data_IF_638173929614
#
_entry.id   IF_638173929614
#
_cell.length_a   1.000
_cell.length_b   1.000
_cell.length_c   1.000
_cell.angle_alpha   90.00
_cell.angle_beta   90.00
_cell.angle_gamma   90.00
#
_symmetry.space_group_name_H-M   'P 1'
#
loop_
_entity.id
_entity.type
_entity.pdbx_description
1 polymer ?
#
# COMPACT_ATOMS: atom_id res chain seq x y z
N UNK A 1 -13.89 29.62 -13.44
CA UNK A 1 -12.53 28.84 -13.94
C UNK A 1 -13.01 27.29 -13.32
N UNK A 2 -13.11 26.67 -14.29
CA UNK A 2 -12.74 24.90 -13.71
C UNK A 2 -11.43 24.49 -13.31
N UNK A 3 -11.75 24.19 -12.07
CA UNK A 3 -10.26 23.50 -11.46
C UNK A 3 -9.94 22.37 -12.16
N UNK A 4 -8.44 22.05 -13.18
CA UNK A 4 -8.57 21.19 -13.96
C UNK A 4 -8.44 20.11 -13.23
N UNK A 5 -8.02 19.94 -11.99
CA UNK A 5 -8.28 18.68 -10.99
C UNK A 5 -9.87 18.02 -11.17
N UNK A 6 -10.81 18.78 -11.18
CA UNK A 6 -12.20 18.79 -11.06
C UNK A 6 -12.37 18.27 -12.50
N UNK A 7 -11.60 19.00 -13.59
CA UNK A 7 -12.23 18.45 -15.00
C UNK A 7 -11.52 16.91 -15.10
N UNK A 8 -10.80 16.37 -14.61
CA UNK A 8 -9.86 15.44 -14.79
C UNK A 8 -10.88 13.80 -14.14
N UNK A 9 -11.61 14.54 -12.66
CA UNK A 9 -12.23 13.91 -11.76
C UNK A 9 -14.23 13.79 -12.55
N UNK A 10 -14.13 14.70 -13.24
CA UNK A 10 -15.82 14.39 -13.85
C UNK A 10 -15.58 13.39 -15.31
N UNK A 11 -14.31 13.65 -16.07
CA UNK A 11 -14.11 13.10 -17.25
C UNK A 11 -13.94 11.45 -16.66
N UNK A 12 -13.00 11.24 -15.68
CA UNK A 12 -12.62 10.12 -15.41
C UNK A 12 -14.40 9.20 -14.44
N UNK A 13 -15.07 10.08 -13.66
CA UNK A 13 -16.27 9.29 -13.28
C UNK A 13 -17.12 9.34 -14.57
N UNK A 14 -17.01 9.75 -15.25
CA UNK A 14 -18.02 10.01 -16.60
C UNK A 14 -17.75 8.29 -17.35
N UNK A 15 -16.53 8.13 -17.96
CA UNK A 15 -15.76 7.16 -18.40
C UNK A 15 -15.64 5.77 -17.86
N UNK A 16 -15.58 5.75 -16.32
CA UNK A 16 -16.49 4.86 -15.34
C UNK A 16 -17.77 4.61 -15.16
N UNK A 17 -18.61 5.12 -15.39
CA UNK A 17 -20.13 5.36 -15.30
C UNK A 17 -20.60 4.52 -16.63
N UNK A 18 -19.56 5.01 -18.16
CA UNK A 18 -20.04 4.63 -19.55
C UNK A 18 -19.71 3.23 -19.43
N UNK A 19 -18.61 3.10 -19.49
CA UNK A 19 -17.65 2.02 -19.45
C UNK A 19 -17.21 0.90 -18.58
N UNK A 20 -17.28 0.64 -17.21
CA UNK A 20 -17.49 0.37 -15.84
C UNK A 20 -16.02 0.31 -15.57
N UNK A 21 -15.81 0.56 -13.93
CA UNK A 21 -14.62 0.50 -13.52
C UNK A 21 -13.76 -0.34 -14.02
N UNK A 22 -13.38 -1.45 -13.93
CA UNK A 22 -12.88 -2.76 -14.52
C UNK A 22 -12.14 -2.43 -15.81
N UNK A 23 -13.20 -1.93 -16.65
CA UNK A 23 -12.58 -1.32 -18.22
C UNK A 23 -11.50 -0.01 -18.23
N UNK A 24 -12.38 0.77 -17.85
CA UNK A 24 -11.63 1.76 -17.73
C UNK A 24 -10.26 2.00 -16.94
N UNK A 25 -9.72 1.25 -15.52
CA UNK A 25 -8.69 0.59 -15.16
C UNK A 25 -7.72 -0.07 -15.96
N UNK A 26 -8.26 -0.72 -16.92
CA UNK A 26 -7.47 -1.46 -17.99
C UNK A 26 -7.16 -0.44 -18.72
N UNK A 27 -8.17 0.25 -19.47
CA UNK A 27 -7.79 1.01 -20.58
C UNK A 27 -6.61 1.99 -20.37
N UNK A 28 -6.84 3.04 -19.18
CA UNK A 28 -5.82 3.73 -18.29
C UNK A 28 -4.34 2.94 -18.07
N UNK A 29 -4.52 2.05 -17.70
CA UNK A 29 -3.07 1.05 -17.36
C UNK A 29 -2.54 0.94 -19.18
N UNK A 30 -3.20 0.44 -19.98
CA UNK A 30 -2.53 0.46 -21.41
C UNK A 30 -2.17 2.00 -21.92
N UNK A 31 -3.05 2.70 -21.78
CA UNK A 31 -2.62 4.18 -21.62
C UNK A 31 -1.40 4.29 -21.37
N UNK A 32 -1.35 4.29 -20.39
CA UNK A 32 -0.16 4.91 -19.55
C UNK A 32 1.05 4.12 -19.70
N UNK A 33 1.47 2.89 -20.37
CA UNK A 33 2.45 2.22 -21.24
C UNK A 33 2.85 3.44 -22.69
N UNK A 34 1.93 4.17 -23.50
CA UNK A 34 2.27 4.85 -24.43
C UNK A 34 2.53 6.50 -24.18
N UNK A 35 3.91 6.79 -23.97
CA UNK A 35 4.36 8.33 -23.63
C UNK A 35 3.47 9.46 -24.18
N UNK A 36 2.76 9.15 -25.38
CA UNK A 36 1.97 9.97 -25.70
C UNK A 36 0.74 10.48 -25.25
N UNK A 37 0.23 9.29 -24.30
CA UNK A 37 -1.18 8.88 -23.58
C UNK A 37 -0.90 9.08 -21.62
N UNK A 38 0.45 8.34 -21.62
CA UNK A 38 0.56 8.63 -20.43
C UNK A 38 0.16 9.74 -19.32
N UNK A 39 0.35 11.16 -19.77
CA UNK A 39 -0.33 12.16 -19.03
C UNK A 39 -1.19 11.65 -18.72
N UNK A 40 -2.32 11.51 -19.93
CA UNK A 40 -3.68 12.15 -19.67
C UNK A 40 -4.51 10.68 -18.71
N UNK A 41 -3.24 9.13 -18.97
CA UNK A 41 -3.85 8.39 -18.30
C UNK A 41 -3.78 8.40 -16.81
N UNK A 42 -2.65 9.08 -16.37
CA UNK A 42 -2.15 9.18 -14.70
C UNK A 42 -3.07 9.75 -14.42
N UNK A 43 -3.16 11.27 -15.36
CA UNK A 43 -4.83 12.22 -14.72
C UNK A 43 -6.18 11.84 -14.28
N UNK A 44 -6.74 10.84 -15.34
CA UNK A 44 -8.27 10.29 -15.08
C UNK A 44 -7.41 9.46 -14.28
N UNK A 45 -6.51 8.48 -13.85
CA UNK A 45 -6.29 7.52 -12.39
C UNK A 45 -6.60 8.63 -11.30
N UNK A 46 -5.50 9.46 -11.82
CA UNK A 46 -5.83 10.51 -10.29
C UNK A 46 -7.46 11.05 -10.00
N UNK A 47 -7.94 11.50 -11.12
CA UNK A 47 -9.11 11.39 -11.13
C UNK A 47 -10.28 10.23 -10.90
N UNK A 48 -10.08 9.10 -10.57
CA UNK A 48 -11.03 8.09 -10.08
C UNK A 48 -10.66 8.10 -8.29
N UNK A 49 -8.99 8.12 -8.28
CA UNK A 49 -9.07 7.96 -6.93
C UNK A 49 -9.13 9.60 -6.20
N UNK A 50 -9.38 10.68 -6.50
CA UNK A 50 -9.97 11.76 -6.11
C UNK A 50 -11.57 11.36 -5.90
N UNK A 51 -12.43 11.07 -6.96
CA UNK A 51 -13.68 10.89 -6.89
C UNK A 51 -14.35 10.02 -6.16
N UNK A 52 -13.56 8.81 -5.67
CA UNK A 52 -13.51 7.92 -4.42
C UNK A 52 -13.41 8.36 -3.61
N UNK A 53 -12.28 9.08 -2.68
CA UNK A 53 -11.75 9.77 -1.85
C UNK A 53 -12.43 11.40 -1.81
N UNK A 54 -13.27 11.99 -2.64
CA UNK A 54 -14.41 13.09 -2.08
C UNK A 54 -15.60 12.03 -1.79
N UNK A 55 -16.44 11.15 -2.37
CA UNK A 55 -17.05 10.38 -1.67
C UNK A 55 -17.07 9.60 -0.28
N UNK A 56 -16.04 9.52 0.03
CA UNK A 56 -15.21 8.92 0.95
C UNK A 56 -16.14 7.37 0.75
N UNK A 57 -15.48 6.42 -0.36
CA UNK A 57 -16.01 5.22 -0.65
C UNK A 57 -15.57 4.42 0.03
N UNK A 58 -15.95 3.52 0.77
CA UNK A 58 -15.28 1.91 1.62
C UNK A 58 -14.10 1.48 0.62
N UNK A 59 -12.73 1.21 0.65
CA UNK A 59 -12.01 0.78 -0.13
C UNK A 59 -12.38 -0.70 -0.31
N UNK A 60 -13.19 -1.13 0.65
CA UNK A 60 -13.99 -2.83 0.62
C UNK A 60 -15.22 -2.47 -0.85
N UNK A 61 -15.75 -1.51 -1.23
CA UNK A 61 -16.31 -1.25 -1.85
C UNK A 61 -15.75 -0.83 -3.17
N UNK A 62 -14.88 -0.39 -3.37
CA UNK A 62 -14.16 0.23 -4.69
C UNK A 62 -13.56 -1.36 -5.00
N UNK A 63 -12.64 -2.05 -4.16
CA UNK A 63 -12.48 -3.31 -4.25
C UNK A 63 -13.89 -4.21 -5.43
N UNK A 64 -15.30 -4.02 -5.10
CA UNK A 64 -16.64 -4.76 -6.07
C UNK A 64 -16.56 -3.69 -6.86
N UNK A 65 -16.68 -2.34 -7.34
CA UNK A 65 -16.70 -1.44 -8.40
C UNK A 65 -15.76 -2.02 -9.19
N UNK A 66 -14.82 -2.51 -8.90
CA UNK A 66 -13.35 -2.73 -9.77
C UNK A 66 -13.69 -4.45 -10.11
N UNK A 67 -14.06 -4.90 -9.23
CA UNK A 67 -14.62 -6.15 -10.09
C UNK A 67 -13.60 -7.44 -9.36
N UNK A 68 -12.71 -6.72 -8.77
CA UNK A 68 -11.91 -7.67 -7.92
C UNK A 68 -11.79 -8.62 -7.33
N UNK A 69 -13.31 -9.10 -6.17
CA UNK A 69 -13.80 -10.17 -5.65
C UNK A 69 -14.21 -11.55 -6.37
N UNK A 70 -13.55 -11.61 -7.75
CA UNK A 70 -14.14 -12.84 -7.88
C UNK A 70 -13.02 -13.61 -9.38
N UNK A 71 -11.72 -12.62 -8.94
CA UNK A 71 -10.53 -12.97 -9.93
C UNK A 71 -9.38 -13.63 -9.59
N UNK A 72 -9.82 -15.10 -9.19
CA UNK A 72 -8.92 -15.85 -8.07
C UNK A 72 -7.88 -16.23 -8.69
N UNK A 73 -7.58 -16.72 -9.94
CA UNK A 73 -6.37 -16.92 -10.76
C UNK A 73 -5.42 -16.14 -11.12
N UNK A 74 -5.58 -14.59 -11.18
CA UNK A 74 -5.00 -13.40 -12.48
C UNK A 74 -5.19 -12.40 -11.49
N UNK A 75 -5.97 -11.98 -10.04
CA UNK A 75 -6.05 -10.63 -9.41
C UNK A 75 -4.80 -10.21 -8.97
N UNK A 76 -3.53 -10.43 -9.00
CA UNK A 76 -2.76 -10.30 -9.50
C UNK A 76 -1.84 -9.31 -10.24
N UNK A 77 -2.14 -9.59 -11.24
CA UNK A 77 -1.71 -9.02 -12.78
C UNK A 77 -2.37 -7.87 -13.36
N UNK A 78 -4.18 -8.83 -12.70
CA UNK A 78 -4.81 -7.12 -13.08
C UNK A 78 -4.48 -5.99 -12.76
N UNK A 79 -4.66 -4.96 -13.72
CA UNK A 79 -4.20 -3.23 -13.54
C UNK A 79 -5.05 -2.56 -12.62
N UNK A 80 -5.94 -2.92 -12.38
CA UNK A 80 -7.57 -2.62 -11.16
C UNK A 80 -6.68 -2.61 -10.51
N UNK A 81 -5.71 -3.92 -9.74
CA UNK A 81 -5.81 -4.35 -8.06
C UNK A 81 -4.61 -3.11 -7.87
N UNK A 82 -3.89 -2.81 -8.55
CA UNK A 82 -3.18 -1.67 -8.50
C UNK A 82 -3.61 -0.18 -7.98
N UNK A 83 -4.85 -0.19 -9.18
CA UNK A 83 -5.26 1.56 -8.76
C UNK A 83 -6.22 1.17 -7.00
N UNK A 84 -6.64 -0.04 -7.34
CA UNK A 84 -7.28 -0.46 -5.56
C UNK A 84 -6.60 -0.11 -4.34
N UNK A 85 -4.88 -0.24 -4.83
CA UNK A 85 -4.03 -0.20 -3.91
C UNK A 85 -3.70 1.18 -3.65
N UNK A 86 -3.12 1.96 -4.58
CA UNK A 86 -3.33 3.13 -4.60
C UNK A 86 -4.70 4.49 -3.91
N UNK A 87 -5.64 3.51 -4.25
CA UNK A 87 -7.26 4.19 -3.24
C UNK A 87 -7.28 3.75 -1.54
N UNK A 88 -6.43 2.59 -1.36
CA UNK A 88 -6.58 2.17 -0.44
C UNK A 88 -5.65 2.68 0.43
N UNK A 89 -4.34 3.33 0.42
CA UNK A 89 -3.43 3.99 0.54
C UNK A 89 -4.15 5.48 1.07
N UNK A 90 -4.56 6.41 -0.43
CA UNK A 90 -5.46 7.82 -0.05
C UNK A 90 -6.65 7.42 1.08
N UNK A 91 -7.31 6.68 1.22
CA UNK A 91 -8.07 6.11 1.85
C UNK A 91 -7.23 6.20 3.74
N UNK A 92 -6.96 5.14 3.83
CA UNK A 92 -6.38 5.10 5.27
C UNK A 92 -5.61 6.28 5.55
N UNK A 93 -5.00 7.46 4.65
CA UNK A 93 -4.14 8.76 5.10
C UNK A 93 -5.30 9.63 5.32
N UNK A 94 -6.32 9.38 4.92
CA UNK A 94 -7.14 9.91 5.54
C UNK A 94 -8.33 9.47 7.03
N UNK A 95 -8.04 8.05 7.03
CA UNK A 95 -8.70 7.98 8.22
C UNK A 95 -7.45 6.77 9.12
N UNK A 96 -6.96 8.00 9.55
CA UNK A 96 -5.56 7.22 10.50
C UNK A 96 -5.99 6.55 11.86
N UNK A 97 -7.32 6.94 12.26
CA UNK A 97 -7.91 6.07 13.40
C UNK A 97 -8.49 4.38 12.95
N UNK A 98 -8.73 4.90 11.98
CA UNK A 98 -9.56 3.16 11.40
C UNK A 98 -9.18 2.37 10.09
N UNK A 99 -8.03 2.70 9.60
CA UNK A 99 -6.96 1.79 8.96
C UNK A 99 -7.80 1.26 8.27
N UNK A 100 -8.04 0.51 7.03
CA UNK A 100 -8.54 -0.64 6.26
C UNK A 100 -6.89 -1.52 5.64
N UNK A 101 -7.31 -2.32 6.35
CA UNK A 101 -6.38 -3.60 6.13
C UNK A 101 -6.00 -4.13 5.12
N UNK A 102 -5.16 -4.63 3.53
CA UNK A 102 -4.97 -4.75 2.99
C UNK A 102 -5.49 -6.42 2.80
N UNK A 103 -5.09 -6.66 3.64
CA UNK A 103 -5.10 -8.52 4.35
C UNK A 103 -6.56 -8.63 4.66
N UNK A 104 -7.03 -7.87 5.14
CA UNK A 104 -8.24 -8.13 6.08
C UNK A 104 -9.55 -7.96 4.61
N UNK A 105 -9.42 -6.95 3.44
CA UNK A 105 -10.38 -7.70 2.51
C UNK A 105 -9.63 -8.30 1.33
N UNK A 106 -8.37 -9.04 1.31
CA UNK A 106 -8.47 -9.89 0.83
C UNK A 106 -9.10 -11.32 1.28
N UNK A 107 -8.94 -11.25 2.48
CA UNK A 107 -9.51 -11.99 3.33
C UNK A 107 -10.85 -12.37 3.60
N UNK A 108 -11.20 -11.18 3.56
CA UNK A 108 -12.69 -11.08 3.01
C UNK A 108 -13.38 -12.24 1.71
N UNK A 109 -12.77 -11.56 0.93
CA UNK A 109 -13.31 -12.08 -0.72
C UNK A 109 -12.72 -13.77 -1.10
N UNK A 110 -11.68 -14.19 -0.61
CA UNK A 110 -10.80 -15.18 -1.01
C UNK A 110 -10.63 -16.04 -0.29
N UNK A 111 -11.82 -16.51 0.74
CA UNK A 111 -11.70 -17.48 1.43
C UNK A 111 -10.89 -17.37 2.80
N UNK A 112 -10.19 -15.87 3.43
CA UNK A 112 -9.64 -16.00 4.96
C UNK A 112 -7.98 -16.02 3.98
N UNK A 113 -7.12 -15.45 5.81
CA UNK A 113 -5.87 -15.16 5.58
C UNK A 113 -4.95 -16.28 4.77
N UNK A 114 -5.13 -17.37 5.42
CA UNK A 114 -4.48 -18.60 4.60
C UNK A 114 -4.43 -18.68 3.55
N UNK A 115 -5.85 -18.38 3.42
CA UNK A 115 -6.30 -18.60 1.52
C UNK A 115 -5.25 -18.17 0.48
N UNK A 116 -5.96 -16.44 0.96
CA UNK A 116 -4.94 -15.53 0.20
C UNK A 116 -3.61 -15.75 0.26
N UNK A 117 -2.51 -16.19 1.30
CA UNK A 117 -1.87 -16.55 1.17
C UNK A 117 -0.73 -17.12 0.66
N UNK A 118 -1.59 -18.30 0.34
CA UNK A 118 -1.84 -19.91 -0.19
C UNK A 118 -1.68 -19.21 -1.93
N UNK A 119 -2.44 -18.09 -2.27
CA UNK A 119 -2.80 -17.89 -3.74
C UNK A 119 -1.47 -16.79 -4.27
N UNK A 120 -1.09 -16.03 -2.93
CA UNK A 120 -0.24 -15.27 -3.38
C UNK A 120 1.39 -15.82 -2.87
N UNK A 121 1.51 -16.96 -3.01
CA UNK A 121 2.60 -17.62 -2.59
C UNK A 121 2.82 -18.59 -3.88
N UNK A 122 1.55 -19.12 -4.72
CA UNK A 122 1.08 -19.65 -6.05
C UNK A 122 1.39 -18.76 -7.43
N UNK A 123 1.14 -17.61 -7.11
CA UNK A 123 0.85 -16.85 -8.41
C UNK A 123 3.03 -16.14 -8.06
N UNK A 124 3.34 -15.96 -7.38
CA UNK A 124 4.64 -15.42 -7.02
C UNK A 124 5.98 -17.03 -7.16
N UNK A 125 5.26 -18.25 -7.13
CA UNK A 125 6.18 -19.11 -7.98
C UNK A 125 5.46 -19.34 -9.32
N UNK A 126 4.42 -18.59 -9.76
CA UNK A 126 4.21 -18.49 -11.26
C UNK A 126 4.78 -17.52 -11.80
N UNK A 127 6.06 -16.51 -11.34
CA UNK A 127 6.65 -15.88 -11.73
C UNK A 127 5.77 -14.39 -12.08
N UNK A 128 4.79 -14.00 -11.04
CA UNK A 128 3.65 -13.34 -11.35
C UNK A 128 4.65 -11.71 -10.50
N UNK A 129 4.17 -10.66 -11.24
CA UNK A 129 4.84 -9.69 -11.27
C UNK A 129 4.44 -9.03 -10.72
N UNK A 130 2.62 -9.01 -10.53
CA UNK A 130 1.85 -8.22 -9.53
C UNK A 130 2.09 -9.50 -7.91
N UNK A 131 2.28 -10.38 -7.78
CA UNK A 131 2.44 -11.15 -6.74
C UNK A 131 3.70 -10.47 -5.91
N UNK A 132 4.89 -10.39 -6.54
CA UNK A 132 6.09 -10.03 -6.20
C UNK A 132 6.10 -8.25 -5.37
N UNK A 133 5.61 -7.54 -6.53
CA UNK A 133 5.01 -6.49 -6.25
C UNK A 133 4.10 -5.96 -4.83
N UNK A 134 3.07 -7.14 -4.98
CA UNK A 134 2.34 -6.99 -3.75
C UNK A 134 3.20 -7.37 -2.31
N UNK A 135 3.88 -8.68 -2.35
CA UNK A 135 4.21 -9.16 -1.40
C UNK A 135 5.56 -8.60 -0.81
N UNK A 136 6.43 -7.16 -1.33
CA UNK A 136 7.18 -6.22 -1.17
C UNK A 136 6.40 -5.24 -0.89
N UNK A 137 4.87 -4.54 -1.13
CA UNK A 137 4.24 -4.19 -0.05
C UNK A 137 3.53 -4.61 1.26
N UNK A 138 3.34 -5.78 0.97
CA UNK A 138 2.72 -6.42 2.93
C UNK A 138 4.17 -6.47 4.00
N UNK A 139 5.60 -7.10 3.01
CA UNK A 139 6.52 -7.13 4.15
C UNK A 139 6.77 -5.45 4.42
N UNK A 140 6.75 -4.89 3.54
CA UNK A 140 6.95 -3.44 3.96
C UNK A 140 6.38 -2.49 5.01
N UNK A 141 5.20 -2.66 4.87
CA UNK A 141 3.75 -2.46 5.53
C UNK A 141 4.02 -3.33 7.06
N UNK A 142 4.56 -4.34 7.12
CA UNK A 142 4.83 -5.03 8.46
C UNK A 142 5.81 -4.45 9.02
N UNK A 143 6.73 -4.07 8.36
CA UNK A 143 7.93 -3.76 8.72
C UNK A 143 8.19 -2.09 9.46
N UNK A 144 6.92 -1.33 8.46
CA UNK A 144 6.33 0.00 9.66
C UNK A 144 5.36 -0.52 10.82
N UNK A 145 4.44 -1.47 11.15
CA UNK A 145 3.83 -1.48 11.80
C UNK A 145 4.93 -2.00 12.95
N UNK A 146 5.89 -2.71 12.74
CA UNK A 146 6.76 -2.87 13.58
C UNK A 146 7.59 -2.25 14.73
N UNK A 147 8.22 -1.03 13.62
CA UNK A 147 9.13 0.36 13.63
C UNK A 147 8.30 1.03 14.51
N UNK A 148 6.68 1.49 14.34
CA UNK A 148 5.67 1.83 15.27
C UNK A 148 5.56 1.41 16.26
N UNK A 149 5.57 -0.10 16.46
CA UNK A 149 5.20 -0.65 17.89
C UNK A 149 6.55 -0.46 18.94
N UNK A 150 7.70 -0.26 18.06
CA UNK A 150 8.56 -0.47 18.95
C UNK A 150 8.85 1.19 19.57
N UNK A 151 8.29 2.22 18.70
CA UNK A 151 8.20 3.52 19.10
C UNK A 151 7.34 3.73 20.49
N UNK A 152 6.05 2.97 20.23
CA UNK A 152 5.07 3.29 20.65
C UNK A 152 5.22 2.49 22.69
N UNK A 153 6.43 1.35 22.33
CA UNK A 153 6.95 0.21 23.76
C UNK A 153 7.87 1.01 24.18
N UNK A 154 8.96 2.21 23.66
CA UNK A 154 9.13 3.36 24.39
C UNK A 154 9.11 3.38 25.36
N UNK A 155 9.40 3.33 26.95
CA UNK A 155 9.18 3.98 28.64
C UNK A 155 9.46 5.66 27.93
N UNK A 156 8.16 6.08 29.05
CA UNK A 156 8.53 7.60 28.86
C UNK A 156 9.28 7.93 29.90
N UNK A 157 10.84 7.68 29.69
CA UNK A 157 11.56 8.32 30.54
C UNK A 157 13.31 7.58 30.52
N UNK A 158 13.13 6.76 29.12
CA UNK A 158 14.70 6.34 28.70
C UNK A 158 14.94 7.14 27.19
N UNK A 159 15.65 8.55 27.59
CA UNK A 159 16.23 9.38 26.75
C UNK A 159 17.59 8.71 26.36
N UNK A 160 17.28 8.24 24.90
CA UNK A 160 19.07 8.18 24.53
C UNK A 160 20.43 8.68 24.89
N UNK A 161 20.85 8.13 26.12
CA UNK A 161 21.64 8.96 26.29
C UNK A 161 23.20 8.55 24.86
N UNK A 162 22.60 9.10 24.04
CA UNK A 162 24.25 8.97 22.86
C UNK A 162 25.18 10.07 23.38
N UNK A 163 26.38 9.22 23.93
CA UNK A 163 27.37 9.83 24.14
C UNK A 163 28.21 10.10 23.31
N UNK A 164 29.24 10.76 22.31
CA UNK A 164 29.63 11.01 21.16
C UNK A 164 30.97 9.88 21.66
N UNK A 165 31.36 8.76 21.48
CA UNK A 165 32.80 8.19 21.33
C UNK A 165 33.51 8.83 20.82
N UNK A 166 34.19 9.87 20.89
CA UNK A 166 35.11 10.40 19.87
C UNK A 166 36.57 9.29 20.13
N UNK A 167 36.84 7.81 19.59
CA UNK A 167 37.54 7.44 18.84
C UNK A 167 38.50 6.60 19.30
N UNK A 168 38.17 5.33 20.55
CA UNK A 168 38.38 4.95 21.14
C UNK A 168 37.24 3.34 21.62
N UNK A 169 37.57 2.43 21.63
CA UNK A 169 36.71 1.30 21.78
C UNK A 169 36.86 1.69 23.99
N UNK A 170 35.52 1.45 24.27
CA UNK A 170 35.19 1.62 25.62
C UNK A 170 33.68 1.59 26.19
N UNK A 171 32.69 0.54 26.24
CA UNK A 171 31.39 0.44 26.34
C UNK A 171 31.40 0.30 28.24
N UNK A 172 30.27 0.85 28.77
CA UNK A 172 30.13 0.57 29.64
C UNK A 172 28.90 0.13 30.08
N UNK A 173 28.88 -0.83 31.15
CA UNK A 173 27.49 -1.26 31.37
C UNK A 173 26.34 -0.78 32.07
N UNK A 174 25.37 -0.81 32.49
CA UNK A 174 23.99 -0.18 33.09
C UNK A 174 24.28 0.16 34.43
N UNK A 175 25.18 -0.66 34.80
CA UNK A 175 25.66 -0.35 36.18
C UNK A 175 26.95 0.56 36.88
N UNK A 176 27.56 1.36 35.70
CA UNK A 176 28.46 1.76 35.51
C UNK A 176 30.15 1.60 35.70
N UNK A 177 29.76 0.09 36.24
CA UNK A 177 31.26 -0.72 35.87
C UNK A 177 32.15 -0.69 34.44
N UNK A 178 33.18 -0.67 34.28
CA UNK A 178 34.05 -0.64 33.33
C UNK A 178 34.47 -2.35 33.14
N UNK A 179 33.98 -2.93 31.83
CA UNK A 179 33.87 -4.36 31.68
C UNK A 179 35.47 -4.89 30.79
N UNK A 180 36.42 -4.72 31.71
CA UNK A 180 37.59 -5.33 31.09
C UNK A 180 37.88 -6.31 30.80
N UNK A 181 36.90 -6.76 29.84
CA UNK A 181 37.37 -8.17 29.69
C UNK A 181 37.49 -8.16 27.53
N UNK A 182 38.74 -7.50 27.59
CA UNK A 182 39.04 -7.78 26.32
C UNK A 182 40.01 -9.30 26.40
N UNK A 183 39.98 -9.57 25.52
CA UNK A 183 40.80 -10.89 24.67
C UNK A 183 41.93 -10.81 24.53
N UNK A 184 42.88 -11.50 25.34
CA UNK A 184 44.13 -12.53 24.81
C UNK A 184 43.22 -13.97 24.54
#
# INVERSE_FOLDING_TARGET
>A
MLDKSNADTEMASSLMGHYGAEKVANMLAAAAKDPKTETIATNLEGGLIRFWKGLDTEPTEVFNILKLENKVDDVFDIPALAMWASYLKVYNEKHPAKPVSMTGVFAKYYGGETAFLKMLAKADDADSAGAKKLQNEVITAFRIVEASRVETEAPSGFAPQLRECSGQLQCIDSHGYIDTSTEE
#
